data_IF_347289338911
#
_entry.id   IF_347289338911
#
_cell.length_a   1.000
_cell.length_b   1.000
_cell.length_c   1.000
_cell.angle_alpha   90.00
_cell.angle_beta   90.00
_cell.angle_gamma   90.00
#
_symmetry.space_group_name_H-M   'P 1'
#
loop_
_entity.id
_entity.type
_entity.pdbx_description
1 polymer ?
#
# COMPACT_ATOMS: atom_id res chain seq x y z
N UNK A 1 1.26 -7.56 2.95
CA UNK A 1 1.12 -8.64 1.58
C UNK A 1 1.89 -8.60 0.37
N UNK A 2 2.20 -9.24 -0.25
CA UNK A 2 2.60 -9.58 -1.80
C UNK A 2 1.17 -9.50 -2.48
N UNK A 3 1.96 -8.44 -3.69
CA UNK A 3 0.96 -8.44 -4.89
C UNK A 3 -0.17 -9.53 -5.33
N UNK A 4 -1.43 -9.34 -4.76
CA UNK A 4 -2.64 -10.35 -5.13
C UNK A 4 -2.75 -11.46 -4.23
N UNK A 5 -2.28 -10.89 -3.08
CA UNK A 5 -2.23 -12.15 -1.63
C UNK A 5 -3.45 -11.93 -1.24
N UNK A 6 -4.00 -12.91 -0.75
CA UNK A 6 -5.39 -12.83 -0.28
C UNK A 6 -5.15 -13.03 1.61
N UNK A 7 -3.96 -13.14 2.37
CA UNK A 7 -3.58 -13.38 3.53
C UNK A 7 -2.12 -12.96 3.54
N UNK A 8 -1.58 -12.37 4.99
CA UNK A 8 -0.30 -12.21 4.80
C UNK A 8 -0.06 -13.75 5.10
N UNK A 9 1.74 -13.37 5.06
CA UNK A 9 2.67 -14.88 5.00
C UNK A 9 2.92 -14.73 6.41
N UNK A 10 2.95 -14.24 7.33
CA UNK A 10 3.14 -14.84 8.68
C UNK A 10 1.37 -14.77 9.33
N UNK A 11 2.17 -15.93 10.81
CA UNK A 11 0.44 -16.03 11.72
C UNK A 11 0.81 -15.18 12.41
N UNK A 12 1.90 -15.03 12.85
CA UNK A 12 1.57 -13.87 14.11
C UNK A 12 2.94 -12.63 14.52
N UNK A 13 2.01 -11.54 15.25
CA UNK A 13 3.38 -10.26 15.35
C UNK A 13 3.88 -10.22 16.34
N UNK A 14 5.15 -10.29 16.82
CA UNK A 14 5.35 -9.72 18.72
C UNK A 14 6.65 -8.53 18.29
N UNK A 15 6.30 -7.43 18.72
CA UNK A 15 6.96 -6.52 18.24
C UNK A 15 7.57 -6.45 16.84
N UNK A 16 8.70 -6.88 16.84
CA UNK A 16 9.28 -6.82 15.15
C UNK A 16 10.04 -8.10 14.77
N UNK A 17 9.25 -9.37 15.76
CA UNK A 17 9.42 -10.55 15.35
C UNK A 17 8.24 -11.24 14.72
N UNK A 18 8.61 -11.94 13.54
CA UNK A 18 7.12 -12.70 12.67
C UNK A 18 7.77 -13.83 12.75
N UNK A 19 6.50 -14.75 12.55
CA UNK A 19 5.99 -16.13 12.81
C UNK A 19 5.83 -16.37 11.05
N UNK A 20 6.71 -16.66 10.64
CA UNK A 20 6.26 -17.19 9.24
C UNK A 20 5.20 -18.64 8.86
N UNK A 21 4.21 -18.74 7.98
CA UNK A 21 3.36 -19.77 7.97
C UNK A 21 4.75 -20.54 7.32
N UNK A 22 4.53 -22.46 7.48
CA UNK A 22 4.78 -22.80 6.81
C UNK A 22 4.41 -22.58 5.16
N UNK A 23 5.62 -23.14 4.37
CA UNK A 23 6.26 -22.87 2.86
C UNK A 23 6.20 -20.77 2.49
N UNK A 24 6.57 -20.64 3.76
CA UNK A 24 6.81 -19.11 3.61
C UNK A 24 8.03 -18.43 4.72
N UNK A 25 8.44 -19.31 4.81
CA UNK A 25 9.94 -19.27 5.92
C UNK A 25 10.83 -18.37 5.55
N UNK A 26 10.95 -18.22 4.11
CA UNK A 26 11.59 -16.33 3.45
C UNK A 26 10.66 -15.37 3.51
N UNK A 27 10.05 -15.54 4.32
CA UNK A 27 9.20 -14.04 4.05
C UNK A 27 8.23 -13.71 2.69
N UNK A 28 8.42 -12.45 2.51
CA UNK A 28 8.06 -11.87 1.34
C UNK A 28 9.60 -11.27 0.41
N UNK A 29 9.52 -12.77 -0.01
CA UNK A 29 11.09 -13.12 -1.08
C UNK A 29 11.35 -13.73 -2.41
N UNK A 30 11.21 -13.21 -3.21
CA UNK A 30 10.88 -13.97 -4.90
C UNK A 30 10.27 -14.83 -5.68
N UNK A 31 9.27 -15.27 -6.10
CA UNK A 31 8.68 -16.70 -6.63
C UNK A 31 7.50 -17.30 -6.26
N UNK A 32 7.11 -16.40 -5.16
CA UNK A 32 6.19 -16.70 -3.94
C UNK A 32 4.94 -16.19 -4.38
N UNK A 33 4.65 -15.16 -4.42
CA UNK A 33 3.19 -13.97 -5.10
C UNK A 33 2.61 -14.06 -6.01
N UNK A 34 1.07 -14.52 -5.72
CA UNK A 34 -0.25 -15.78 -5.55
C UNK A 34 -0.49 -14.77 -7.38
N UNK A 35 0.20 -13.65 -7.90
CA UNK A 35 -0.35 -12.87 -9.38
C UNK A 35 1.13 -12.87 -10.06
N UNK A 36 2.33 -13.53 -9.91
CA UNK A 36 3.72 -13.43 -10.75
C UNK A 36 3.15 -13.72 -12.49
N UNK A 37 1.75 -14.39 -12.93
CA UNK A 37 1.42 -14.44 -13.84
C UNK A 37 1.78 -13.43 -14.73
N UNK A 38 2.18 -14.35 -16.33
CA UNK A 38 2.37 -13.61 -17.36
C UNK A 38 1.19 -12.67 -17.99
N UNK A 39 0.51 -13.56 -17.55
CA UNK A 39 -1.13 -12.88 -18.23
C UNK A 39 -1.18 -11.07 -17.76
N UNK A 40 -0.32 -10.91 -16.53
CA UNK A 40 -1.17 -9.18 -16.34
C UNK A 40 0.34 -8.56 -16.79
N UNK A 41 0.27 -8.52 -18.46
CA UNK A 41 1.26 -7.38 -18.72
C UNK A 41 1.08 -6.09 -18.04
N UNK A 42 2.25 -5.19 -19.10
CA UNK A 42 2.06 -3.41 -18.58
C UNK A 42 0.86 -2.92 -18.24
N UNK A 43 0.94 -2.05 -17.19
CA UNK A 43 -0.45 -1.15 -17.21
C UNK A 43 -1.53 -1.57 -17.20
N UNK A 44 -1.74 -3.15 -16.99
CA UNK A 44 -3.06 -4.47 -16.36
C UNK A 44 -3.10 -3.94 -15.29
N UNK A 45 -4.58 -3.85 -14.95
CA UNK A 45 -5.30 -3.54 -13.77
C UNK A 45 -5.67 -5.43 -13.38
N UNK A 46 -5.80 -5.41 -12.00
CA UNK A 46 -6.57 -6.97 -11.98
C UNK A 46 -7.96 -7.01 -12.62
N UNK A 47 -8.10 -8.26 -13.07
CA UNK A 47 -9.35 -8.33 -13.26
C UNK A 47 -9.91 -8.80 -11.70
N UNK A 48 -11.46 -8.82 -11.88
CA UNK A 48 -12.58 -8.80 -10.80
C UNK A 48 -12.03 -10.12 -10.30
N UNK A 49 -11.74 -10.70 -10.67
CA UNK A 49 -11.57 -12.83 -10.14
C UNK A 49 -10.32 -12.64 -9.31
N UNK A 50 -9.54 -11.84 -9.50
CA UNK A 50 -8.18 -12.17 -9.11
C UNK A 50 -7.85 -10.50 -7.72
N UNK A 51 -8.86 -10.03 -8.25
CA UNK A 51 -8.18 -8.52 -7.13
C UNK A 51 -8.80 -9.28 -5.74
N UNK A 52 -7.48 -9.13 -4.45
CA UNK A 52 -7.66 -9.91 -3.45
C UNK A 52 -8.20 -8.97 -2.57
N UNK A 53 -8.63 -7.33 -2.29
CA UNK A 53 -9.36 -6.77 -1.96
C UNK A 53 -10.84 -7.26 -2.11
N UNK A 54 -11.37 -7.62 -3.20
CA UNK A 54 -12.75 -8.41 -3.51
C UNK A 54 -12.86 -9.56 -3.64
N UNK A 55 -11.69 -10.14 -2.64
CA UNK A 55 -11.90 -12.09 -2.69
C UNK A 55 -12.12 -11.69 -1.15
N UNK A 56 -11.59 -10.81 -0.47
CA UNK A 56 -11.59 -10.74 1.25
C UNK A 56 -12.40 -10.02 1.22
N UNK A 57 -13.54 -8.83 0.87
CA UNK A 57 -14.14 -7.80 1.22
C UNK A 57 -15.56 -8.51 0.29
N UNK A 58 -15.69 -8.78 -0.67
CA UNK A 58 -16.61 -8.72 -1.46
C UNK A 58 -17.12 -7.99 -1.69
N UNK A 59 -18.70 -7.92 -2.98
CA UNK A 59 -19.05 -6.31 -3.63
C UNK A 59 -17.97 -5.96 -4.27
N UNK A 60 -18.24 -4.46 -4.30
CA UNK A 60 -17.45 -3.27 -5.11
C UNK A 60 -16.31 -3.28 -4.69
N UNK A 61 -15.23 -3.86 -3.52
CA UNK A 61 -14.22 -3.37 -3.32
C UNK A 61 -12.86 -3.89 -4.19
N UNK A 62 -12.05 -3.36 -3.93
CA UNK A 62 -11.36 -3.26 -5.05
C UNK A 62 -10.01 -2.57 -4.36
N UNK A 63 -8.99 -3.07 -4.69
CA UNK A 63 -6.82 -2.57 -4.78
C UNK A 63 -7.26 -1.27 -5.53
N UNK A 64 -7.11 -0.26 -5.14
CA UNK A 64 -6.70 1.43 -5.95
C UNK A 64 -6.23 1.37 -6.98
N UNK A 65 -6.59 1.03 -8.31
CA UNK A 65 -5.37 1.51 -9.67
C UNK A 65 -4.67 2.62 -9.25
N UNK A 66 -3.25 2.55 -10.14
CA UNK A 66 -2.54 3.83 -10.31
C UNK A 66 -3.31 4.68 -10.58
N UNK A 67 -3.99 4.47 -11.60
CA UNK A 67 -5.31 5.93 -11.58
C UNK A 67 -5.85 6.41 -10.30
N UNK A 68 -6.59 5.61 -10.15
CA UNK A 68 -7.38 5.90 -8.60
C UNK A 68 -5.87 6.38 -7.50
N UNK A 69 -4.78 6.07 -7.62
CA UNK A 69 -3.69 6.99 -6.73
C UNK A 69 -3.30 8.09 -7.25
N UNK A 70 -2.92 8.17 -8.58
CA UNK A 70 -2.86 9.75 -9.28
C UNK A 70 -4.27 10.46 -9.09
N UNK A 71 -5.17 10.20 -9.29
CA UNK A 71 -6.41 10.79 -9.13
C UNK A 71 -6.23 11.09 -7.73
N UNK A 72 -6.19 10.72 -6.57
CA UNK A 72 -5.73 11.23 -5.07
C UNK A 72 -4.62 12.52 -5.10
N UNK A 73 -3.95 11.79 -5.57
CA UNK A 73 -2.86 13.07 -5.90
C UNK A 73 -3.22 14.30 -6.47
N UNK A 74 -3.66 14.07 -7.97
CA UNK A 74 -4.08 15.42 -8.58
C UNK A 74 -5.08 16.08 -7.71
N UNK A 75 -5.83 15.50 -6.36
CA UNK A 75 -6.95 16.60 -6.03
C UNK A 75 -6.17 17.31 -4.88
N UNK A 76 -4.83 16.81 -4.54
CA UNK A 76 -4.41 17.64 -3.50
C UNK A 76 -4.68 19.11 -4.07
N UNK A 77 -4.59 19.47 -4.94
CA UNK A 77 -4.33 20.95 -5.19
C UNK A 77 -5.65 21.63 -5.45
N UNK A 78 -6.71 20.41 -5.82
CA UNK A 78 -8.05 21.19 -5.79
C UNK A 78 -9.22 20.91 -4.86
N UNK A 79 -9.18 19.70 -3.86
CA UNK A 79 -10.37 19.35 -3.27
C UNK A 79 -10.18 18.76 -1.99
N UNK A 80 -8.66 18.12 -1.59
CA UNK A 80 -7.91 18.23 -0.31
C UNK A 80 -6.76 18.37 0.07
N UNK A 81 -6.35 18.60 1.28
CA UNK A 81 -5.31 18.77 1.65
C UNK A 81 -4.48 17.92 2.16
N UNK A 82 -2.96 17.76 1.90
CA UNK A 82 -2.29 16.76 2.59
C UNK A 82 -1.68 17.30 3.47
N UNK A 83 -1.30 16.58 4.72
CA UNK A 83 -0.44 16.79 6.33
C UNK A 83 0.26 15.90 6.59
N UNK A 84 1.67 15.75 6.60
CA UNK A 84 2.27 14.72 7.00
C UNK A 84 2.24 14.74 8.79
N UNK A 85 1.72 13.78 9.15
CA UNK A 85 1.86 13.88 10.61
C UNK A 85 2.95 13.94 11.53
N UNK A 86 3.23 14.77 11.45
CA UNK A 86 4.80 14.75 12.15
C UNK A 86 4.44 15.22 13.88
N UNK A 87 4.54 13.92 14.61
CA UNK A 87 5.02 14.41 16.20
C UNK A 87 6.48 14.14 16.11
N UNK A 88 7.47 15.73 16.02
CA UNK A 88 8.60 15.02 16.98
C UNK A 88 9.48 15.01 15.35
N UNK A 89 10.86 15.42 15.05
CA UNK A 89 11.21 15.30 13.97
C UNK A 89 11.93 14.18 14.55
N UNK A 90 12.36 13.45 13.76
CA UNK A 90 13.18 12.50 14.34
C UNK A 90 15.22 12.54 14.16
N UNK A 91 14.53 14.14 14.30
CA UNK A 91 16.54 14.79 14.76
C UNK A 91 16.16 15.32 16.16
N UNK A 92 15.32 15.44 16.74
CA UNK A 92 14.39 16.19 17.88
C UNK A 92 14.95 14.91 18.94
N UNK A 93 14.09 14.09 18.43
CA UNK A 93 13.87 12.65 19.70
C UNK A 93 14.72 11.30 19.54
N UNK A 94 15.57 11.36 18.21
CA UNK A 94 15.91 10.14 18.08
C UNK A 94 14.98 8.66 17.61
N UNK A 95 13.20 9.38 17.86
CA UNK A 95 12.46 8.32 18.44
C UNK A 95 11.07 8.60 17.09
N UNK A 96 11.19 7.78 16.40
CA UNK A 96 9.80 7.68 15.28
C UNK A 96 8.41 7.48 16.35
N UNK A 97 7.42 8.29 16.34
CA UNK A 97 6.08 7.71 17.21
C UNK A 97 6.04 6.77 16.37
N UNK A 98 4.93 5.85 16.89
CA UNK A 98 4.26 4.71 16.32
C UNK A 98 3.23 5.47 15.01
N UNK A 99 2.46 6.68 15.15
CA UNK A 99 1.43 7.25 14.23
C UNK A 99 1.85 8.03 13.16
N UNK A 100 2.76 7.79 12.75
CA UNK A 100 3.15 8.70 11.76
C UNK A 100 2.47 8.03 10.00
N UNK A 101 2.52 8.91 9.24
CA UNK A 101 1.64 8.84 7.72
C UNK A 101 1.61 10.36 6.91
N UNK A 102 0.86 10.03 6.24
CA UNK A 102 -0.17 11.20 5.58
C UNK A 102 -2.05 11.60 5.73
N UNK A 103 -2.38 12.30 6.40
CA UNK A 103 -3.70 12.22 6.86
C UNK A 103 -3.53 13.77 5.65
N UNK A 104 -5.39 13.42 4.30
CA UNK A 104 -5.80 13.57 3.38
C UNK A 104 -7.04 13.98 4.02
N UNK A 105 -7.40 15.56 4.31
CA UNK A 105 -8.23 16.13 4.50
C UNK A 105 -9.20 16.55 3.44
N UNK A 106 -10.72 16.35 3.24
CA UNK A 106 -10.93 17.55 2.33
C UNK A 106 -11.46 19.00 2.82
N UNK A 107 -10.98 19.92 2.04
CA UNK A 107 -10.90 21.20 1.40
C UNK A 107 -12.60 21.24 2.40
N UNK A 108 -12.98 22.56 3.30
CA UNK A 108 -14.08 22.73 3.43
C UNK A 108 -14.77 21.49 4.55
N UNK A 109 -14.37 20.53 4.99
CA UNK A 109 -14.59 19.65 5.79
C UNK A 109 -13.62 19.10 6.54
N UNK A 110 -13.29 19.67 7.33
CA UNK A 110 -11.91 19.02 8.00
C UNK A 110 -12.03 18.00 9.07
N UNK A 111 -13.33 17.51 9.18
CA UNK A 111 -14.22 16.30 10.40
C UNK A 111 -13.90 15.26 9.72
N UNK A 112 -13.05 15.12 8.36
CA UNK A 112 -13.40 13.94 7.35
C UNK A 112 -12.50 13.50 6.86
N UNK A 113 -11.63 12.79 6.70
CA UNK A 113 -9.98 12.47 6.15
C UNK A 113 -10.03 10.99 6.40
N UNK A 114 -8.78 10.50 5.34
CA UNK A 114 -8.52 9.58 5.28
C UNK A 114 -7.09 9.59 5.86
N UNK A 115 -6.18 8.28 6.51
CA UNK A 115 -5.01 8.23 7.10
C UNK A 115 -4.34 7.50 6.42
N UNK A 116 -2.93 7.72 5.86
CA UNK A 116 -2.77 6.56 5.64
C UNK A 116 -1.00 6.49 6.21
N UNK A 117 -1.04 5.28 7.13
CA UNK A 117 0.08 5.52 8.00
C UNK A 117 1.40 5.05 7.15
N UNK A 118 2.54 5.34 7.90
CA UNK A 118 3.98 4.74 7.42
C UNK A 118 3.59 3.38 8.35
N UNK A 119 3.35 2.21 7.42
CA UNK A 119 3.09 0.81 8.04
C UNK A 119 4.18 0.22 7.43
N UNK A 120 5.46 0.42 6.82
CA UNK A 120 6.65 -0.12 6.69
C UNK A 120 6.42 -1.38 4.67
N UNK A 121 7.31 -1.57 4.40
CA UNK A 121 7.40 -2.72 4.06
C UNK A 121 8.81 -4.08 4.12
N UNK A 122 7.82 -4.90 3.86
CA UNK A 122 8.57 -6.27 3.99
C UNK A 122 9.85 -6.47 2.49
N UNK A 123 10.66 -7.21 2.60
CA UNK A 123 12.23 -7.50 2.07
C UNK A 123 12.22 -9.22 2.25
N UNK A 124 12.33 -10.10 1.77
CA UNK A 124 12.08 -11.38 2.73
C UNK A 124 11.35 -11.51 4.13
N UNK A 125 12.52 -11.64 5.37
CA UNK A 125 11.66 -10.98 6.43
C UNK A 125 12.39 -10.02 7.26
N UNK A 126 12.61 -9.21 6.77
CA UNK A 126 13.03 -8.19 6.73
C UNK A 126 11.79 -6.95 6.96
N UNK A 127 11.51 -5.94 8.14
CA UNK A 127 10.59 -5.37 7.81
C UNK A 127 11.33 -3.87 8.15
N UNK A 128 11.11 -3.41 6.90
CA UNK A 128 11.18 -1.40 7.43
C UNK A 128 9.98 -0.50 7.35
N UNK A 129 10.12 -0.38 8.74
CA UNK A 129 8.83 0.82 9.62
C UNK A 129 8.45 2.05 9.02
N UNK A 130 9.73 2.87 8.07
CA UNK A 130 9.57 3.81 7.73
C UNK A 130 9.19 4.66 6.71
N UNK A 131 7.91 3.62 5.93
CA UNK A 131 7.55 4.06 4.49
C UNK A 131 5.91 3.97 4.62
N UNK A 132 5.50 4.53 3.76
CA UNK A 132 4.04 4.62 3.48
C UNK A 132 4.27 3.53 2.01
N UNK A 133 3.85 2.68 2.45
CA UNK A 133 4.24 1.98 0.38
C UNK A 133 2.68 0.98 0.21
N UNK A 134 2.08 1.34 -0.71
CA UNK A 134 0.84 1.12 -0.65
C UNK A 134 0.65 0.30 -2.32
N UNK A 135 0.50 -1.24 -2.21
CA UNK A 135 -0.37 -2.00 -3.42
C UNK A 135 -1.55 -1.35 -4.18
N UNK A 136 -1.00 -0.85 -5.58
CA UNK A 136 -2.20 -0.67 -6.93
C UNK A 136 -2.28 -2.14 -7.05
N UNK A 137 -3.57 -1.75 -7.68
CA UNK A 137 -3.81 -3.08 -8.55
C UNK A 137 -3.61 -3.35 -9.32
N UNK A 138 -2.78 -1.90 -10.11
CA UNK A 138 -2.01 -2.13 -11.55
C UNK A 138 -0.56 -2.90 -11.95
N UNK A 139 -0.65 -3.85 -12.79
CA UNK A 139 1.03 -4.01 -13.12
C UNK A 139 1.70 -3.57 -14.01
N UNK A 140 3.31 -3.16 -13.82
CA UNK A 140 3.60 -2.78 -14.72
C UNK A 140 4.56 -3.19 -15.66
N UNK A 141 4.93 -4.31 -15.11
CA UNK A 141 5.96 -5.63 -16.25
C UNK A 141 5.92 -6.44 -15.67
N UNK A 142 6.25 -8.29 -15.65
CA UNK A 142 6.54 -9.02 -14.70
C UNK A 142 7.99 -8.65 -14.32
N UNK A 143 8.37 -8.80 -12.99
CA UNK A 143 8.00 -9.35 -11.76
C UNK A 143 7.13 -8.31 -10.70
N UNK A 144 6.76 -7.04 -11.64
CA UNK A 144 6.15 -5.57 -10.75
C UNK A 144 5.16 -5.20 -10.77
N UNK A 145 4.63 -4.73 -9.69
CA UNK A 145 3.68 -3.64 -9.71
C UNK A 145 3.29 -2.17 -9.60
N UNK A 146 2.57 -1.21 -9.30
CA UNK A 146 3.17 -0.09 -8.98
C UNK A 146 2.14 -0.24 -7.77
N UNK A 147 3.02 1.25 -7.04
CA UNK A 147 2.96 1.01 -5.57
C UNK A 147 2.36 2.50 -5.41
N UNK A 148 1.69 2.97 -4.45
CA UNK A 148 1.65 4.59 -4.25
C UNK A 148 2.76 4.13 -2.85
N UNK A 149 3.68 5.44 -3.33
CA UNK A 149 4.98 5.43 -2.24
C UNK A 149 5.27 7.19 -1.85
N UNK A 150 5.08 6.86 -0.50
CA UNK A 150 5.90 8.39 0.28
C UNK A 150 6.89 8.23 1.76
N UNK A 151 8.02 8.51 1.79
CA UNK A 151 8.63 8.72 2.62
C UNK A 151 8.46 10.13 3.98
N UNK A 152 8.91 9.88 4.83
CA UNK A 152 9.66 11.40 5.48
C UNK A 152 9.97 12.49 4.99
N UNK A 153 11.04 12.32 4.20
CA UNK A 153 11.50 12.87 3.36
C UNK A 153 11.12 13.67 1.74
N UNK A 154 9.61 12.75 1.95
CA UNK A 154 8.70 13.22 0.36
C UNK A 154 7.58 14.54 1.11
N UNK A 155 7.62 15.57 0.16
CA UNK A 155 6.44 16.04 0.29
C UNK A 155 5.46 15.60 -0.32
N UNK A 156 5.25 14.83 -1.06
CA UNK A 156 4.65 14.35 -2.44
C UNK A 156 4.79 12.73 -2.16
N UNK A 157 3.09 12.17 -2.85
CA UNK A 157 2.96 11.13 -2.96
C UNK A 157 3.34 10.64 -4.00
N UNK A 158 4.01 9.45 -4.63
CA UNK A 158 4.73 8.75 -5.63
C UNK A 158 3.76 7.37 -5.96
N UNK A 159 2.90 7.92 -6.99
CA UNK A 159 1.14 6.63 -7.30
C UNK A 159 1.94 6.10 -8.37
N UNK A 160 3.04 6.31 -8.88
CA UNK A 160 3.95 5.63 -10.21
C UNK A 160 5.45 4.81 -9.79
N UNK A 161 5.53 4.95 -8.11
CA UNK A 161 6.69 3.74 -7.93
C UNK A 161 6.50 2.68 -8.34
N UNK A 162 7.53 1.39 -8.25
CA UNK A 162 7.50 0.15 -8.87
C UNK A 162 8.47 -0.42 -8.14
N UNK A 163 7.66 -2.02 -7.27
CA UNK A 163 8.01 -2.56 -6.33
C UNK A 163 7.72 -3.81 -7.07
N UNK A 164 8.63 -5.12 -6.60
CA UNK A 164 8.53 -6.68 -7.19
C UNK A 164 7.18 -7.14 -6.08
N UNK A 165 6.37 -7.81 -7.00
CA UNK A 165 5.12 -8.50 -6.37
C UNK A 165 5.39 -9.31 -5.10
N UNK A 166 6.43 -9.81 -4.95
CA UNK A 166 7.09 -10.79 -3.92
C UNK A 166 7.06 -9.87 -2.67
N UNK A 167 7.19 -8.55 -2.50
CA UNK A 167 7.36 -7.86 -1.91
C UNK A 167 6.33 -7.22 -0.62
N UNK A 168 6.05 -7.53 0.75
CA UNK A 168 5.05 -7.26 1.40
C UNK A 168 4.85 -5.63 1.67
N UNK A 169 3.71 -5.34 1.02
CA UNK A 169 3.37 -3.60 1.09
C UNK A 169 2.14 -3.82 1.76
N UNK A 170 1.16 -2.95 2.18
CA UNK A 170 0.01 -2.43 2.15
C UNK A 170 -1.00 -2.37 1.48
N UNK A 171 -2.33 -2.45 1.64
CA UNK A 171 -3.48 -2.90 1.11
C UNK A 171 -4.83 -1.45 1.61
N UNK A 172 -5.02 -0.80 1.20
CA UNK A 172 -6.13 0.29 1.54
C UNK A 172 -7.01 -0.03 0.19
N UNK A 173 -8.13 -1.02 0.64
CA UNK A 173 -9.29 -1.33 -0.08
C UNK A 173 -10.02 0.31 -0.77
N UNK A 174 -10.63 -0.19 -2.21
CA UNK A 174 -11.37 0.81 -2.07
C UNK A 174 -12.54 0.62 -2.66
N UNK A 175 -13.93 1.60 -2.42
CA UNK A 175 -15.24 0.73 -3.07
C UNK A 175 -15.75 2.35 -4.15
N UNK A 176 -15.92 1.26 -5.60
CA UNK A 176 -16.35 1.89 -6.54
C UNK A 176 -17.49 2.29 -5.90
N UNK A 177 -18.21 3.37 -5.79
CA UNK A 177 -19.78 3.94 -5.94
C UNK A 177 -20.39 4.26 -7.13
N UNK A 178 -21.26 3.98 -7.99
CA UNK A 178 -21.88 4.47 -8.79
C UNK A 178 -22.71 5.69 -8.34
N UNK A 179 -22.11 6.74 -8.18
CA UNK A 179 -23.39 8.28 -8.20
C UNK A 179 -24.39 8.07 -8.82
N UNK A 180 -25.50 7.67 -7.95
CA UNK A 180 -26.93 7.79 -8.28
C UNK A 180 -27.25 9.71 -8.29
#
# INVERSE_FOLDING_TARGET
FAWGATEPWYSSISGNTFTWKEGHESGYADGTAPTFSPEYEMNTDFKMSDDPARKILGGDWQLPTVDIWMALRNANTKTVNWETTADGGFWETGTLSENKGIKITKKGEPGTYLFLPYAGIFRGTEFDKYAGKYWSGTAVYSPKAYILSFTRMDTDLDPKSVYPRCLGCQVRPVRLVVQQ
#
